data_IF_937291801283
#
_entry.id   IF_937291801283
#
_cell.length_a   1.000
_cell.length_b   1.000
_cell.length_c   1.000
_cell.angle_alpha   90.00
_cell.angle_beta   90.00
_cell.angle_gamma   90.00
#
_symmetry.space_group_name_H-M   'P 1'
#
loop_
_entity.id
_entity.type
_entity.pdbx_description
1 polymer ?
#
# COMPACT_ATOMS: atom_id res chain seq x y z
N UNK A 1 -10.72 -1.34 5.63
CA UNK A 1 -10.07 -1.24 6.61
C UNK A 1 -10.99 -0.18 7.03
N UNK A 2 -11.04 1.17 6.52
CA UNK A 2 -11.51 2.43 7.01
C UNK A 2 -12.54 2.43 7.55
N UNK A 3 -13.66 1.75 7.11
CA UNK A 3 -14.75 1.26 7.75
C UNK A 3 -14.98 0.76 9.20
N UNK A 4 -13.96 -0.27 9.82
CA UNK A 4 -13.61 -0.63 10.36
C UNK A 4 -13.38 0.48 11.90
N UNK A 5 -11.94 0.86 11.16
CA UNK A 5 -11.50 2.49 11.57
C UNK A 5 -12.59 3.61 12.49
N UNK A 6 -13.11 3.78 11.58
CA UNK A 6 -14.24 4.29 11.90
C UNK A 6 -15.53 3.82 13.00
N UNK A 7 -16.07 2.34 13.03
CA UNK A 7 -17.08 1.90 13.16
C UNK A 7 -16.56 1.95 15.27
N UNK A 8 -15.69 1.28 15.23
CA UNK A 8 -14.97 1.12 16.03
C UNK A 8 -14.27 2.25 16.79
N UNK A 9 -13.72 3.51 16.78
CA UNK A 9 -13.01 4.53 16.84
C UNK A 9 -13.36 4.72 18.44
N UNK A 10 -14.91 4.54 19.26
CA UNK A 10 -15.06 4.64 20.53
C UNK A 10 -15.26 3.90 21.29
N UNK A 11 -14.93 2.04 20.89
CA UNK A 11 -15.16 0.98 21.48
C UNK A 11 -13.78 0.55 21.68
N UNK A 12 -12.69 1.09 21.86
CA UNK A 12 -11.56 0.84 22.46
C UNK A 12 -10.87 1.99 23.12
N UNK A 13 -11.24 2.25 24.55
CA UNK A 13 -10.84 3.15 24.92
C UNK A 13 -9.23 2.64 25.68
N UNK A 14 -8.28 1.95 25.31
CA UNK A 14 -7.35 1.30 26.03
C UNK A 14 -6.08 2.09 24.98
N UNK A 15 -6.51 2.03 23.77
CA UNK A 15 -5.44 2.81 22.82
C UNK A 15 -6.57 3.34 21.45
N UNK A 16 -6.31 4.38 22.01
CA UNK A 16 -7.31 5.01 20.63
C UNK A 16 -6.48 5.31 18.99
N UNK A 17 -5.17 4.78 19.28
CA UNK A 17 -4.38 5.19 18.78
C UNK A 17 -4.14 4.10 17.02
N UNK A 18 -4.92 2.73 17.71
CA UNK A 18 -5.22 1.94 16.71
C UNK A 18 -5.94 1.91 15.69
N UNK A 19 -7.30 2.47 16.11
CA UNK A 19 -8.32 2.64 15.08
C UNK A 19 -7.79 3.73 14.22
N UNK A 20 -7.65 4.86 14.70
CA UNK A 20 -6.81 5.75 13.53
C UNK A 20 -5.97 5.10 13.06
N UNK A 21 -4.82 4.35 12.97
CA UNK A 21 -4.09 4.02 12.24
C UNK A 21 -4.85 3.06 11.30
N UNK A 22 -5.61 2.34 11.98
CA UNK A 22 -6.78 1.48 10.34
C UNK A 22 -7.23 2.37 9.40
N UNK A 23 -7.77 3.34 9.77
CA UNK A 23 -8.09 4.60 9.26
C UNK A 23 -7.68 5.64 8.22
N UNK A 24 -6.38 5.30 8.85
CA UNK A 24 -5.09 6.06 7.60
C UNK A 24 -4.71 5.46 6.99
N UNK A 25 -4.06 4.08 7.04
CA UNK A 25 -3.78 3.29 6.34
C UNK A 25 -4.50 3.32 5.20
N UNK A 26 -5.70 2.27 5.67
CA UNK A 26 -6.65 2.50 4.47
C UNK A 26 -7.38 3.36 3.57
N UNK A 27 -6.76 4.97 4.17
CA UNK A 27 -7.73 5.57 3.13
C UNK A 27 -6.27 6.40 2.17
N UNK A 28 -5.04 6.01 2.62
CA UNK A 28 -3.83 6.97 1.60
C UNK A 28 -4.15 5.41 0.91
N UNK A 29 -3.60 3.96 1.45
CA UNK A 29 -3.33 2.88 0.37
C UNK A 29 -4.86 3.07 -0.71
N UNK A 30 -5.91 3.59 -0.25
CA UNK A 30 -6.56 3.60 -1.61
C UNK A 30 -6.57 4.70 -2.43
N UNK A 31 -6.36 6.20 -2.01
CA UNK A 31 -5.82 6.87 -2.82
C UNK A 31 -4.94 6.78 -3.68
N UNK A 32 -3.42 5.55 -2.81
CA UNK A 32 -2.27 5.34 -3.59
C UNK A 32 -3.09 4.05 -4.86
N UNK A 33 -3.86 3.37 -4.57
CA UNK A 33 -4.14 2.24 -5.59
C UNK A 33 -5.12 2.89 -6.76
N UNK A 34 -5.87 4.11 -6.28
CA UNK A 34 -6.44 4.64 -7.31
C UNK A 34 -5.61 5.75 -8.09
N UNK A 35 -4.51 6.07 -8.00
CA UNK A 35 -3.54 6.72 -8.32
C UNK A 35 -2.81 6.31 -9.75
N UNK A 36 -2.20 5.12 -8.74
CA UNK A 36 -1.58 3.87 -9.61
C UNK A 36 -2.77 3.49 -11.02
N UNK A 37 -4.04 3.14 -10.60
CA UNK A 37 -4.63 2.83 -11.68
C UNK A 37 -5.20 4.15 -13.09
N UNK A 38 -5.22 5.31 -12.20
CA UNK A 38 -5.13 6.24 -12.90
C UNK A 38 -4.56 6.70 -14.15
N UNK A 39 -3.15 6.79 -13.52
CA UNK A 39 -1.93 6.50 -14.49
C UNK A 39 -2.05 5.43 -15.68
N UNK A 40 -2.17 4.44 -14.86
CA UNK A 40 -2.09 3.07 -15.81
C UNK A 40 -3.27 3.05 -16.88
N UNK A 41 -4.53 3.93 -16.66
CA UNK A 41 -5.21 3.82 -17.88
C UNK A 41 -4.85 5.45 -18.37
N UNK A 42 -4.06 6.05 -18.18
CA UNK A 42 -3.67 6.81 -18.73
C UNK A 42 -2.24 6.53 -20.23
N UNK A 43 -1.81 6.08 -19.33
CA UNK A 43 -0.72 5.27 -20.17
C UNK A 43 -1.34 4.56 -21.49
N UNK A 44 -2.32 3.56 -21.12
CA UNK A 44 -3.10 3.10 -21.99
C UNK A 44 -3.76 3.58 -22.99
N UNK A 45 -4.41 5.02 -22.61
CA UNK A 45 -4.92 5.93 -23.16
C UNK A 45 -4.07 6.45 -24.70
N UNK A 46 -2.63 7.03 -24.40
CA UNK A 46 -1.62 7.57 -24.97
C UNK A 46 -0.96 6.16 -25.78
N UNK A 47 -1.02 5.40 -25.95
CA UNK A 47 -0.84 4.05 -26.32
C UNK A 47 -1.76 3.95 -27.96
N UNK A 48 -3.22 3.54 -27.98
CA UNK A 48 -4.46 3.69 -28.41
C UNK A 48 -4.64 5.08 -29.17
N UNK A 49 -3.99 6.20 -29.13
CA UNK A 49 -4.07 7.73 -29.64
C UNK A 49 -3.34 7.74 -30.97
N UNK A 50 -1.55 7.30 -30.88
CA UNK A 50 -1.06 7.43 -32.19
C UNK A 50 -1.52 6.44 -33.22
N UNK A 51 -2.03 5.64 -33.11
CA UNK A 51 -2.67 4.57 -34.28
C UNK A 51 -3.61 5.59 -35.37
N UNK A 52 -4.16 6.32 -34.72
CA UNK A 52 -5.35 7.00 -35.64
C UNK A 52 -4.68 8.44 -36.36
N UNK A 53 -3.38 8.73 -35.89
CA UNK A 53 -3.10 10.00 -36.61
C UNK A 53 -2.49 10.06 -37.92
N UNK A 54 -2.64 8.88 -38.73
CA UNK A 54 -1.97 8.40 -39.78
C UNK A 54 -3.32 8.76 -41.00
N UNK A 55 -4.46 9.12 -40.58
CA UNK A 55 -5.59 9.99 -41.34
C UNK A 55 -6.66 10.88 -40.63
N UNK A 56 -6.04 12.42 -40.35
CA UNK A 56 -6.38 13.18 -40.19
C UNK A 56 -6.14 14.41 -39.67
N UNK A 57 -5.96 15.40 -40.64
CA UNK A 57 -6.15 16.81 -40.45
C UNK A 57 -5.31 17.63 -38.93
N UNK A 58 -4.62 18.02 -39.06
CA UNK A 58 -4.60 18.93 -37.63
C UNK A 58 -5.10 19.86 -37.57
N UNK A 59 -5.72 19.99 -36.35
CA UNK A 59 -6.25 21.55 -35.50
C UNK A 59 -5.92 21.14 -33.83
N UNK A 60 -5.68 22.27 -33.48
CA UNK A 60 -5.93 22.93 -31.70
C UNK A 60 -4.77 22.02 -30.94
N UNK A 61 -4.02 22.50 -30.84
CA UNK A 61 -3.47 22.99 -29.29
C UNK A 61 -4.43 23.03 -28.56
N UNK A 62 -4.52 21.97 -27.06
CA UNK A 62 -4.66 22.58 -26.18
C UNK A 62 -3.51 21.75 -24.77
N UNK A 63 -3.03 21.92 -23.79
CA UNK A 63 -1.95 22.22 -23.43
C UNK A 63 -1.23 20.92 -23.02
N UNK A 64 -0.47 20.57 -23.84
CA UNK A 64 0.87 19.96 -22.85
C UNK A 64 0.86 20.47 -21.35
N UNK A 65 -0.18 19.44 -20.53
CA UNK A 65 0.17 19.34 -19.08
C UNK A 65 1.41 18.38 -18.74
N UNK A 66 2.38 18.86 -19.16
CA UNK A 66 4.06 18.85 -19.03
C UNK A 66 3.95 19.60 -17.43
N UNK A 67 3.16 18.97 -17.03
CA UNK A 67 3.07 18.86 -15.09
C UNK A 67 3.75 18.42 -15.01
N UNK A 68 5.29 18.24 -14.98
CA UNK A 68 6.38 17.60 -14.23
C UNK A 68 5.91 15.96 -13.90
N UNK A 69 6.57 15.32 -15.08
CA UNK A 69 6.92 13.52 -14.52
C UNK A 69 7.98 13.62 -13.08
N UNK A 70 7.97 14.66 -12.82
CA UNK A 70 9.26 14.48 -11.72
C UNK A 70 8.33 14.44 -10.27
N UNK A 71 7.47 15.85 -10.53
CA UNK A 71 6.30 16.20 -9.53
C UNK A 71 5.69 14.41 -8.81
N UNK A 72 5.19 13.94 -10.13
CA UNK A 72 3.60 13.08 -9.88
C UNK A 72 5.32 11.61 -9.35
N UNK A 73 6.11 11.34 -9.67
CA UNK A 73 7.49 10.26 -8.76
C UNK A 73 7.66 11.12 -7.62
N UNK A 74 7.82 12.40 -7.20
CA UNK A 74 8.27 12.50 -5.83
C UNK A 74 7.01 12.55 -5.21
N UNK A 75 5.79 12.23 -5.32
CA UNK A 75 4.56 12.29 -4.94
C UNK A 75 4.27 11.05 -4.06
N UNK A 76 4.88 9.98 -4.71
CA UNK A 76 4.37 8.43 -5.13
C UNK A 76 5.17 8.12 -4.34
N UNK A 77 6.86 8.81 -4.07
CA UNK A 77 8.54 8.07 -3.09
C UNK A 77 7.16 8.82 -1.61
N UNK A 78 6.90 10.02 -1.63
CA UNK A 78 6.39 10.59 -0.44
C UNK A 78 5.27 9.74 0.18
N UNK A 79 4.04 9.01 -0.44
CA UNK A 79 3.30 8.51 0.08
C UNK A 79 3.42 7.27 0.49
N UNK A 80 4.56 6.65 -0.10
CA UNK A 80 5.12 4.93 -0.05
C UNK A 80 5.71 5.13 1.24
N UNK A 81 7.31 6.96 1.67
CA UNK A 81 7.96 6.81 2.56
C UNK A 81 6.67 6.85 4.14
N UNK A 82 6.19 7.68 3.99
CA UNK A 82 4.77 7.91 4.72
C UNK A 82 4.15 6.78 5.18
N UNK A 83 3.83 6.08 3.98
CA UNK A 83 3.03 4.53 4.46
C UNK A 83 3.97 3.70 5.28
N UNK A 84 5.45 3.85 4.90
CA UNK A 84 6.36 2.60 5.49
C UNK A 84 6.37 2.57 6.76
N UNK A 85 6.58 4.50 7.59
CA UNK A 85 7.08 5.09 8.22
C UNK A 85 5.42 4.93 9.28
N UNK A 86 4.44 4.96 8.87
CA UNK A 86 3.47 4.53 9.54
C UNK A 86 2.83 3.55 9.67
N UNK A 87 3.37 2.28 9.11
CA UNK A 87 3.45 0.65 8.58
C UNK A 87 4.36 0.17 10.22
N UNK A 88 5.62 1.09 10.44
CA UNK A 88 6.42 0.72 11.78
C UNK A 88 5.57 1.05 13.12
N UNK A 89 5.05 2.27 12.93
CA UNK A 89 4.67 2.74 14.00
C UNK A 89 3.25 1.59 14.57
N UNK A 90 2.00 1.38 13.66
CA UNK A 90 1.51 0.66 13.57
C UNK A 90 1.97 -0.67 14.12
N UNK A 91 3.00 -1.56 14.01
CA UNK A 91 3.42 -2.50 14.43
C UNK A 91 4.08 -2.12 16.05
N UNK A 92 4.54 -1.12 16.11
CA UNK A 92 4.61 -0.64 17.76
C UNK A 92 3.38 -1.11 18.41
N UNK A 93 2.63 -0.20 17.87
CA UNK A 93 1.21 0.00 18.41
C UNK A 93 0.74 -1.69 18.82
N UNK A 94 0.25 -2.20 17.81
CA UNK A 94 -0.35 -3.53 17.81
C UNK A 94 0.40 -4.14 19.06
N UNK A 95 1.99 -4.49 18.61
CA UNK A 95 2.47 -5.55 19.87
C UNK A 95 2.98 -4.54 21.32
N UNK A 96 2.40 -3.52 21.44
CA UNK A 96 2.63 -3.11 23.00
C UNK A 96 1.18 -3.28 23.59
N UNK A 97 -0.10 -3.45 22.96
CA UNK A 97 -1.10 -4.30 23.46
C UNK A 97 -1.02 -5.72 23.42
N UNK A 98 -0.14 -6.40 22.53
CA UNK A 98 0.09 -8.11 22.99
C UNK A 98 0.67 -8.20 23.96
N UNK A 99 1.55 -7.28 24.34
CA UNK A 99 2.22 -7.58 25.57
C UNK A 99 1.39 -6.31 26.98
N UNK A 100 0.31 -6.67 28.23
CA UNK A 100 0.29 -6.78 28.70
C UNK A 100 0.79 -6.51 29.84
N UNK A 101 1.07 -5.52 30.96
CA UNK A 101 1.12 -5.65 32.23
C UNK A 101 -0.18 -5.55 33.25
N UNK A 102 -0.88 -7.00 32.44
CA UNK A 102 -1.58 -7.91 33.59
C UNK A 102 -2.89 -7.59 32.81
N UNK A 103 -3.54 -8.45 32.90
CA UNK A 103 -4.89 -9.07 32.20
C UNK A 103 -6.33 -8.25 32.80
N UNK A 104 -6.98 -7.17 32.64
CA UNK A 104 -7.85 -6.74 32.81
C UNK A 104 -9.13 -7.18 32.01
N UNK A 105 -10.07 -8.29 32.82
CA UNK A 105 -11.45 -8.90 32.01
C UNK A 105 -12.48 -7.97 31.95
N UNK A 106 -13.09 -8.37 31.02
CA UNK A 106 -14.32 -7.42 30.68
C UNK A 106 -15.27 -6.76 31.95
N UNK A 107 -15.16 -7.34 33.01
CA UNK A 107 -15.99 -6.81 34.10
C UNK A 107 -15.70 -6.12 34.79
N UNK A 108 -14.67 -5.05 34.51
CA UNK A 108 -14.02 -3.80 35.86
C UNK A 108 -15.11 -2.72 35.64
N UNK A 109 -15.14 -2.20 36.90
CA UNK A 109 -16.22 -0.83 37.07
C UNK A 109 -15.65 0.49 36.28
N UNK A 110 -14.18 0.24 35.97
CA UNK A 110 -13.93 1.38 35.08
C UNK A 110 -13.24 1.58 33.90
N UNK A 111 -14.15 1.72 32.62
CA UNK A 111 -13.78 1.01 31.18
C UNK A 111 -12.41 1.91 30.76
N UNK A 112 -11.52 1.83 31.30
CA UNK A 112 -9.92 2.70 30.99
C UNK A 112 -8.83 1.60 29.97
N UNK A 113 -9.33 0.25 29.97
CA UNK A 113 -8.14 -0.32 30.25
C UNK A 113 -8.74 -1.62 29.18
N UNK A 114 -9.96 -1.22 28.21
CA UNK A 114 -10.53 -2.84 27.96
C UNK A 114 -10.21 -2.45 26.27
N UNK A 115 -9.82 -3.39 25.57
CA UNK A 115 -10.26 -3.26 23.66
C UNK A 115 -11.05 -4.64 23.04
N UNK A 116 -12.12 -4.73 22.47
CA UNK A 116 -13.03 -5.13 21.70
C UNK A 116 -11.96 -6.21 21.12
N UNK A 117 -12.31 -7.59 21.32
CA UNK A 117 -11.37 -8.52 20.19
C UNK A 117 -11.76 -8.39 19.22
N UNK A 118 -12.74 -8.05 18.30
CA UNK A 118 -12.82 -7.78 17.06
C UNK A 118 -11.80 -6.66 16.33
N UNK A 119 -11.96 -5.64 17.16
CA UNK A 119 -11.14 -4.43 16.58
C UNK A 119 -9.46 -4.92 16.59
N UNK A 120 -8.99 -5.57 17.73
CA UNK A 120 -7.81 -6.02 17.84
C UNK A 120 -7.74 -6.85 16.65
N UNK A 121 -8.39 -8.45 16.81
CA UNK A 121 -8.18 -9.17 15.57
C UNK A 121 -7.88 -8.76 14.27
N UNK A 122 -8.56 -7.64 13.85
CA UNK A 122 -8.47 -7.17 12.44
C UNK A 122 -7.14 -6.38 12.37
N UNK A 123 -6.93 -5.42 13.69
CA UNK A 123 -5.56 -4.94 13.22
C UNK A 123 -4.27 -5.73 13.03
N UNK A 124 -4.61 -6.86 13.67
CA UNK A 124 -3.37 -8.18 13.62
C UNK A 124 -3.60 -8.63 12.23
N UNK A 125 -4.79 -9.11 11.86
CA UNK A 125 -4.87 -9.47 10.23
C UNK A 125 -4.25 -8.51 9.45
N UNK A 126 -4.67 -7.40 8.96
CA UNK A 126 -3.81 -6.37 8.49
C UNK A 126 -2.33 -6.39 8.53
N UNK A 127 -1.93 -6.35 9.83
CA UNK A 127 -0.01 -6.43 10.20
C UNK A 127 0.30 -7.55 9.38
N UNK A 128 -0.61 -8.96 9.52
CA UNK A 128 -0.03 -10.08 9.08
C UNK A 128 -0.33 -10.56 7.52
N UNK A 129 -1.63 -9.69 7.07
CA UNK A 129 -1.72 -9.54 5.63
C UNK A 129 -0.82 -8.85 4.95
N UNK A 130 -0.06 -7.90 5.45
CA UNK A 130 0.83 -7.00 5.36
C UNK A 130 2.14 -7.17 4.63
N UNK A 131 2.31 -8.29 6.16
CA UNK A 131 4.01 -8.73 6.04
C UNK A 131 3.85 -9.86 4.94
N UNK A 132 2.94 -11.15 4.30
CA UNK A 132 2.87 -11.98 3.62
C UNK A 132 2.93 -11.49 2.06
N UNK A 133 2.49 -10.38 1.73
CA UNK A 133 2.52 -9.78 0.73
C UNK A 133 3.61 -9.19 0.26
N UNK A 134 4.44 -8.35 1.31
CA UNK A 134 5.99 -8.05 1.60
C UNK A 134 7.05 -9.21 0.85
N UNK A 135 6.57 -10.36 1.63
CA UNK A 135 7.44 -11.74 1.56
C UNK A 135 7.35 -12.41 0.06
N UNK A 136 5.85 -12.06 -0.21
CA UNK A 136 5.53 -12.77 -1.82
C UNK A 136 6.15 -12.49 -2.78
N UNK A 137 6.24 -10.73 -2.90
CA UNK A 137 6.60 -9.65 -3.78
C UNK A 137 8.33 -10.06 -3.79
N UNK A 138 8.97 -9.92 -2.50
CA UNK A 138 10.71 -10.12 -2.38
C UNK A 138 10.79 -11.61 -3.12
N UNK A 139 10.28 -12.73 -2.64
CA UNK A 139 10.63 -13.97 -3.30
C UNK A 139 10.14 -14.03 -4.27
N UNK A 140 8.79 -13.23 -4.98
CA UNK A 140 8.86 -12.98 -6.72
C UNK A 140 9.79 -12.55 -7.46
N UNK A 141 10.73 -11.69 -6.83
CA UNK A 141 11.45 -10.53 -7.27
C UNK A 141 12.62 -11.26 -7.28
N UNK A 142 13.26 -12.37 -6.46
CA UNK A 142 14.55 -12.84 -6.10
C UNK A 142 14.70 -14.37 -7.27
N UNK A 143 13.06 -14.89 -7.66
CA UNK A 143 13.08 -15.89 -7.83
C UNK A 143 13.00 -15.28 -9.34
N UNK A 144 12.56 -14.23 -10.07
CA UNK A 144 12.30 -13.60 -11.45
C UNK A 144 13.83 -13.25 -11.79
N UNK A 145 14.76 -12.69 -10.82
CA UNK A 145 16.17 -12.35 -11.28
C UNK A 145 16.75 -13.71 -10.79
N UNK A 146 16.51 -14.72 -10.12
CA UNK A 146 17.52 -15.92 -10.53
C UNK A 146 17.42 -17.02 -12.12
N UNK A 147 16.10 -16.58 -12.72
CA UNK A 147 15.97 -16.92 -13.58
C UNK A 147 16.51 -16.36 -15.06
N UNK A 148 16.16 -14.20 -14.99
CA UNK A 148 16.96 -13.63 -15.63
C UNK A 148 18.50 -13.97 -15.58
N UNK A 149 19.14 -14.27 -14.73
CA UNK A 149 20.67 -14.47 -14.70
C UNK A 149 20.80 -15.80 -15.48
N UNK A 150 20.24 -16.98 -15.09
CA UNK A 150 20.35 -18.15 -16.22
C UNK A 150 20.12 -18.07 -17.52
N UNK A 151 18.83 -17.53 -17.68
CA UNK A 151 18.22 -17.14 -18.39
C UNK A 151 19.75 -16.79 -19.62
N UNK A 152 20.38 -15.47 -19.28
CA UNK A 152 21.27 -14.69 -19.66
C UNK A 152 22.53 -15.65 -19.81
N UNK A 153 22.53 -16.43 -19.07
CA UNK A 153 23.71 -17.29 -18.97
C UNK A 153 23.25 -18.62 -20.29
N UNK A 154 22.42 -18.65 -20.57
CA UNK A 154 21.73 -19.65 -22.06
C UNK A 154 22.06 -19.05 -23.16
N UNK A 155 22.01 -17.61 -23.31
CA UNK A 155 22.17 -16.96 -24.57
C UNK A 155 23.67 -16.76 -24.81
N UNK A 156 24.53 -16.73 -24.09
CA UNK A 156 25.94 -16.47 -24.96
C UNK A 156 26.38 -17.41 -25.58
N UNK A 157 26.33 -18.84 -25.52
CA UNK A 157 27.04 -19.86 -26.45
C UNK A 157 26.23 -19.47 -28.21
N UNK A 158 25.44 -18.48 -27.95
CA UNK A 158 24.48 -19.02 -29.49
C UNK A 158 25.19 -17.31 -30.30
N UNK A 159 26.47 -16.54 -30.25
CA UNK A 159 27.06 -15.50 -30.77
C UNK A 159 28.53 -15.59 -30.93
N UNK A 160 28.81 -17.13 -30.91
CA UNK A 160 29.79 -17.51 -31.05
C UNK A 160 30.34 -19.05 -31.89
N UNK A 161 29.30 -19.19 -32.86
CA UNK A 161 29.15 -19.90 -33.85
C UNK A 161 28.44 -19.44 -35.10
#
# INVERSE_FOLDING_TARGET
MCYFGLVYINKCPAKKEIPVYLLIEGSVGLLQVTLLMMRHRRERQEDLGEDTDLTGIGLNSTPQNHYSTNSSKITELIIWAFLFVWFIIGNIWVFEVFLPPGRQHERSKTPTYWCHSYTYNIALIQILSTHFVIAFVIISSIFLAFCAKRFMGMRHPQLAR
#
